data_IF_195075546388
#
_entry.id   IF_195075546388
#
_cell.length_a   1.000
_cell.length_b   1.000
_cell.length_c   1.000
_cell.angle_alpha   90.00
_cell.angle_beta   90.00
_cell.angle_gamma   90.00
#
_symmetry.space_group_name_H-M   'P 1'
#
loop_
_entity.id
_entity.type
_entity.pdbx_description
1 polymer ?
#
# COMPACT_ATOMS: atom_id res chain seq x y z
N UNK A 1 10.01 15.72 39.09
CA UNK A 1 10.88 14.83 38.18
C UNK A 1 10.69 13.74 37.39
N UNK A 2 9.96 14.36 36.04
CA UNK A 2 9.39 13.80 35.08
C UNK A 2 9.79 14.71 34.01
N UNK A 3 10.70 13.73 33.22
CA UNK A 3 12.01 14.08 31.92
C UNK A 3 11.46 13.39 31.34
N UNK A 4 10.51 12.65 31.00
CA UNK A 4 10.18 11.29 29.93
C UNK A 4 10.14 10.83 28.95
N UNK A 5 8.62 11.49 28.91
CA UNK A 5 7.88 10.78 27.66
C UNK A 5 6.93 11.76 26.79
N UNK A 6 6.89 13.10 26.64
CA UNK A 6 6.02 13.67 25.95
C UNK A 6 7.41 13.71 24.73
N UNK A 7 7.28 13.10 23.59
CA UNK A 7 7.72 13.73 21.89
C UNK A 7 9.60 13.28 22.21
N UNK A 8 9.89 12.30 21.80
CA UNK A 8 11.17 11.95 21.23
C UNK A 8 10.64 13.31 19.91
N UNK A 9 11.66 14.39 20.51
CA UNK A 9 11.70 15.51 19.57
C UNK A 9 12.29 15.09 18.25
N UNK A 10 11.70 15.36 17.57
CA UNK A 10 12.23 15.01 16.22
C UNK A 10 13.72 16.03 15.96
N UNK A 11 14.27 17.07 16.34
CA UNK A 11 15.66 17.27 17.32
C UNK A 11 16.65 16.19 17.55
N UNK A 12 16.06 15.10 18.47
CA UNK A 12 16.86 14.55 19.26
C UNK A 12 17.29 13.32 18.16
N UNK A 13 15.76 13.04 17.71
CA UNK A 13 16.45 12.07 15.84
C UNK A 13 17.45 12.74 14.94
N UNK A 14 17.68 13.78 14.87
CA UNK A 14 18.28 14.58 14.23
C UNK A 14 19.94 15.01 14.93
N UNK A 15 19.81 14.89 16.11
CA UNK A 15 21.53 14.45 16.60
C UNK A 15 21.93 13.27 16.59
N UNK A 16 21.15 12.36 16.98
CA UNK A 16 22.02 11.14 17.07
C UNK A 16 21.82 10.71 15.21
N UNK A 17 20.88 11.22 14.62
CA UNK A 17 21.52 11.10 13.18
C UNK A 17 23.13 11.63 12.66
N UNK A 18 23.02 12.56 12.71
CA UNK A 18 24.33 13.40 12.45
C UNK A 18 25.21 12.46 13.64
N UNK A 19 25.23 12.40 14.26
CA UNK A 19 26.70 11.21 15.49
C UNK A 19 26.38 9.67 14.51
N UNK A 20 25.67 9.22 14.02
CA UNK A 20 25.44 8.05 12.78
C UNK A 20 26.06 8.72 11.95
N UNK A 21 25.72 9.63 11.55
CA UNK A 21 26.51 10.29 10.10
C UNK A 21 27.63 10.41 9.78
N UNK A 22 28.76 11.36 11.12
CA UNK A 22 29.72 11.11 11.36
C UNK A 22 30.56 9.87 11.73
N UNK A 23 29.92 8.85 12.08
CA UNK A 23 30.42 7.30 12.49
C UNK A 23 30.58 7.00 11.35
N UNK A 24 28.80 6.30 10.16
CA UNK A 24 28.81 5.61 8.98
C UNK A 24 28.56 6.54 8.02
N UNK A 25 28.71 7.87 7.66
CA UNK A 25 28.33 8.77 6.75
C UNK A 25 27.81 8.78 5.94
N UNK A 26 27.44 10.15 5.50
CA UNK A 26 25.81 10.80 5.11
C UNK A 26 25.63 9.75 3.61
N UNK A 27 26.30 9.11 2.97
CA UNK A 27 26.59 8.39 1.65
C UNK A 27 26.27 6.88 2.23
N UNK A 28 26.21 6.06 3.17
CA UNK A 28 26.08 4.81 3.69
C UNK A 28 24.46 4.35 3.99
N UNK A 29 24.25 5.63 4.84
CA UNK A 29 22.42 5.34 4.94
C UNK A 29 21.56 5.62 3.80
N UNK A 30 21.83 6.30 2.87
CA UNK A 30 21.01 5.77 1.17
C UNK A 30 21.41 4.46 0.48
N UNK A 31 22.41 4.16 0.56
CA UNK A 31 23.66 3.20 0.38
C UNK A 31 22.87 1.92 0.79
N UNK A 32 22.71 1.40 2.42
CA UNK A 32 22.15 0.78 2.89
C UNK A 32 20.12 1.03 3.02
N UNK A 33 20.03 1.68 2.52
CA UNK A 33 18.40 1.99 2.16
C UNK A 33 17.83 1.34 0.67
N UNK A 34 18.81 1.72 -0.14
CA UNK A 34 18.53 1.27 -1.36
C UNK A 34 18.99 -0.13 -1.43
N UNK A 35 19.96 -1.01 -0.74
CA UNK A 35 20.05 -2.26 -0.53
C UNK A 35 18.69 -3.32 0.02
N UNK A 36 19.15 -2.61 1.49
CA UNK A 36 17.49 -3.35 2.00
C UNK A 36 16.29 -2.84 1.43
N UNK A 37 16.22 -1.75 0.44
CA UNK A 37 14.83 -1.86 -0.16
C UNK A 37 14.79 -2.23 -1.58
N UNK A 38 15.20 -2.80 -2.29
CA UNK A 38 15.46 -3.81 -2.93
C UNK A 38 14.83 -5.42 -2.53
N UNK A 39 15.89 -5.61 -1.56
CA UNK A 39 15.24 -6.78 -1.16
C UNK A 39 14.00 -7.09 0.05
N UNK A 40 13.71 -6.07 0.33
CA UNK A 40 12.31 -6.03 1.00
C UNK A 40 10.84 -5.68 -0.40
N UNK A 41 11.92 -5.30 -1.45
CA UNK A 41 10.31 -5.49 -2.60
C UNK A 41 10.58 -6.89 -3.12
N UNK A 42 11.95 -7.33 -3.67
CA UNK A 42 11.62 -8.86 -3.95
C UNK A 42 10.66 -10.04 -3.03
N UNK A 43 11.25 -9.28 -1.45
CA UNK A 43 10.66 -9.97 -0.13
C UNK A 43 8.62 -9.58 -0.36
N UNK A 44 8.13 -8.72 -0.64
CA UNK A 44 7.22 -8.59 -0.75
C UNK A 44 6.57 -9.28 -2.09
N UNK A 45 7.09 -9.34 -3.36
CA UNK A 45 6.84 -9.83 -4.43
C UNK A 45 6.54 -11.37 -4.17
N UNK A 46 7.96 -12.13 -3.54
CA UNK A 46 8.19 -13.69 -3.26
C UNK A 46 6.77 -13.95 -2.51
N UNK A 47 6.66 -13.10 -1.03
CA UNK A 47 5.58 -13.34 0.07
C UNK A 47 4.31 -13.18 -0.52
N UNK A 48 4.10 -12.24 -1.58
CA UNK A 48 2.37 -11.84 -2.37
C UNK A 48 1.89 -12.98 -3.27
N UNK A 49 3.26 -13.52 -4.53
CA UNK A 49 2.73 -14.95 -4.81
C UNK A 49 2.41 -15.68 -4.12
N UNK A 50 3.03 -16.11 -2.74
CA UNK A 50 2.33 -17.43 -1.83
C UNK A 50 1.03 -16.97 -1.20
N UNK A 51 0.79 -16.00 -0.60
CA UNK A 51 -0.70 -15.29 -0.17
C UNK A 51 -1.67 -14.94 -1.72
N UNK A 52 -1.32 -15.25 -2.68
CA UNK A 52 -2.92 -15.24 -3.71
C UNK A 52 -2.86 -16.14 -4.22
N UNK A 53 -1.96 -17.49 -4.04
CA UNK A 53 -1.96 -18.61 -3.99
C UNK A 53 -3.31 -19.48 -2.80
N UNK A 54 -3.06 -18.76 -2.12
CA UNK A 54 -3.97 -18.90 -0.71
C UNK A 54 -5.54 -18.12 -0.95
N UNK A 55 -5.51 -17.10 -1.33
CA UNK A 55 -6.95 -15.99 -1.66
C UNK A 55 -7.42 -15.92 -3.24
N UNK A 56 -7.15 -16.41 -4.17
CA UNK A 56 -7.48 -16.20 -5.53
C UNK A 56 -8.77 -16.35 -5.05
N UNK A 57 -9.79 -17.05 -4.62
CA UNK A 57 -11.13 -17.44 -4.77
C UNK A 57 -11.64 -15.74 -4.74
N UNK A 58 -11.46 -14.48 -4.03
CA UNK A 58 -12.40 -13.46 -3.84
C UNK A 58 -12.03 -11.98 -4.60
N UNK A 59 -11.30 -12.04 -4.73
CA UNK A 59 -10.86 -10.60 -5.85
C UNK A 59 -11.22 -10.45 -7.36
N UNK A 60 -11.00 -11.59 -7.85
CA UNK A 60 -11.44 -11.46 -9.46
C UNK A 60 -13.29 -11.34 -9.54
N UNK A 61 -13.36 -12.14 -9.45
CA UNK A 61 -15.35 -12.18 -9.46
C UNK A 61 -15.95 -10.62 -9.13
N UNK A 62 -15.72 -9.73 -8.25
CA UNK A 62 -15.90 -8.90 -7.76
C UNK A 62 -16.20 -7.51 -9.18
N UNK A 63 -15.59 -7.77 -10.06
CA UNK A 63 -15.12 -6.73 -11.56
C UNK A 63 -15.73 -7.46 -12.41
N UNK A 64 -16.91 -7.74 -12.54
CA UNK A 64 -17.05 -8.72 -13.85
C UNK A 64 -18.46 -8.39 -13.87
N UNK A 65 -18.81 -8.86 -12.16
CA UNK A 65 -20.57 -8.68 -11.62
C UNK A 65 -21.08 -7.40 -11.62
N UNK A 66 -20.44 -5.93 -11.84
CA UNK A 66 -20.73 -4.71 -11.46
C UNK A 66 -20.95 -4.09 -12.74
N UNK A 67 -20.40 -5.01 -14.11
CA UNK A 67 -21.07 -3.93 -15.28
C UNK A 67 -22.39 -4.75 -16.16
N UNK A 68 -22.42 -5.74 -15.63
CA UNK A 68 -23.66 -6.73 -16.60
C UNK A 68 -24.97 -6.08 -15.92
N UNK A 69 -25.21 -5.85 -14.28
CA UNK A 69 -26.31 -5.35 -13.84
C UNK A 69 -26.24 -3.80 -14.57
N UNK A 70 -26.25 -2.88 -14.62
CA UNK A 70 -26.07 -1.64 -15.31
C UNK A 70 -26.45 -1.89 -16.80
N UNK A 71 -26.68 -3.17 -17.59
CA UNK A 71 -27.35 -3.44 -18.75
C UNK A 71 -28.33 -3.06 -18.67
N UNK A 72 -28.80 -4.33 -17.18
CA UNK A 72 -29.96 -4.64 -17.25
C UNK A 72 -31.12 -4.05 -17.39
N UNK A 73 -30.61 -2.69 -16.18
CA UNK A 73 -31.80 -1.99 -15.75
C UNK A 73 -32.28 -0.75 -17.04
N UNK A 74 -31.45 -0.73 -17.67
CA UNK A 74 -31.53 0.61 -18.36
C UNK A 74 -32.74 0.40 -20.00
N UNK A 75 -33.36 -0.82 -20.13
CA UNK A 75 -33.91 -2.17 -20.83
C UNK A 75 -35.34 -2.16 -20.31
N UNK A 76 -35.47 -1.50 -19.13
CA UNK A 76 -37.39 -1.52 -18.70
C UNK A 76 -37.84 -0.48 -18.89
N UNK A 77 -37.58 0.82 -18.87
CA UNK A 77 -38.04 2.08 -18.79
C UNK A 77 -38.19 2.42 -20.40
N UNK A 78 -38.56 1.78 -21.28
CA UNK A 78 -38.74 2.32 -22.78
C UNK A 78 -40.25 1.57 -23.44
N UNK A 79 -40.63 0.49 -22.77
CA UNK A 79 -40.99 -0.15 -23.70
C UNK A 79 -43.17 -0.03 -22.92
N UNK A 80 -43.29 1.37 -22.54
CA UNK A 80 -44.35 1.55 -21.88
C UNK A 80 -44.77 3.20 -21.98
N UNK A 81 -44.58 3.28 -23.27
CA UNK A 81 -45.56 4.69 -23.92
C UNK A 81 -45.67 4.70 -25.02
N UNK A 82 -45.92 4.21 -26.03
CA UNK A 82 -46.49 3.24 -26.93
C UNK A 82 -47.83 2.56 -27.01
N UNK A 83 -48.68 3.09 -25.77
CA UNK A 83 -50.16 2.56 -26.47
C UNK A 83 -51.11 3.22 -25.65
N UNK A 84 -51.43 4.49 -26.03
CA UNK A 84 -52.97 4.87 -25.48
C UNK A 84 -53.04 5.89 -26.26
#
# INVERSE_FOLDING_TARGET
>A
MVVHLSAITPTALIIIGIVALIIFGPKKLPEFGRAMGTTLREFKKGTQGLIDDSDVTDKKNIIEIDQQQKSIEKVETKEQEHNK
#
